data_IF_736634674999
#
_entry.id   IF_736634674999
#
_cell.length_a   1.000
_cell.length_b   1.000
_cell.length_c   1.000
_cell.angle_alpha   90.00
_cell.angle_beta   90.00
_cell.angle_gamma   90.00
#
_symmetry.space_group_name_H-M   'P 1'
#
loop_
_entity.id
_entity.type
_entity.pdbx_description
1 polymer ?
#
# COMPACT_ATOMS: atom_id res chain seq x y z
N UNK A 1 -49.52 3.70 -35.74
CA UNK A 1 -48.79 3.37 -34.44
C UNK A 1 -47.00 2.92 -34.96
N UNK A 2 -46.39 3.71 -36.13
CA UNK A 2 -45.35 3.26 -36.38
C UNK A 2 -44.09 4.48 -36.46
N UNK A 3 -44.65 5.97 -36.56
CA UNK A 3 -43.84 6.99 -36.20
C UNK A 3 -42.97 7.10 -34.82
N UNK A 4 -43.88 6.46 -33.47
CA UNK A 4 -43.53 6.61 -32.38
C UNK A 4 -42.65 5.68 -31.60
N UNK A 5 -42.37 4.56 -32.46
CA UNK A 5 -41.66 3.48 -32.37
C UNK A 5 -40.60 3.57 -33.12
N UNK A 6 -40.06 4.50 -33.84
CA UNK A 6 -39.09 5.22 -34.81
C UNK A 6 -37.93 6.17 -33.94
N UNK A 7 -39.34 7.18 -33.93
CA UNK A 7 -38.32 7.78 -32.17
C UNK A 7 -37.73 7.72 -31.28
N UNK A 8 -38.66 6.47 -30.43
CA UNK A 8 -37.90 5.71 -29.80
C UNK A 8 -36.17 4.77 -29.78
N UNK A 9 -36.67 4.79 -30.61
CA UNK A 9 -35.29 4.01 -31.53
C UNK A 9 -34.26 5.12 -31.60
N UNK A 10 -34.59 6.09 -31.68
CA UNK A 10 -33.51 7.12 -32.98
C UNK A 10 -32.93 7.61 -31.57
N UNK A 11 -33.29 7.91 -30.45
CA UNK A 11 -33.10 8.65 -28.72
C UNK A 11 -32.26 7.39 -28.57
N UNK A 12 -32.40 5.98 -28.39
CA UNK A 12 -31.26 5.17 -27.66
C UNK A 12 -30.14 4.89 -28.93
N UNK A 13 -30.32 4.86 -29.70
CA UNK A 13 -29.12 4.75 -30.85
C UNK A 13 -28.08 5.86 -30.61
N UNK A 14 -29.16 7.23 -30.14
CA UNK A 14 -27.73 8.54 -29.95
C UNK A 14 -26.94 8.47 -28.27
N UNK A 15 -28.33 8.16 -27.34
CA UNK A 15 -27.60 7.69 -26.35
C UNK A 15 -26.15 6.74 -26.32
N UNK A 16 -26.45 5.38 -27.06
CA UNK A 16 -25.88 4.31 -26.91
C UNK A 16 -24.08 4.60 -27.79
N UNK A 17 -24.12 5.82 -28.60
CA UNK A 17 -23.22 6.49 -29.27
C UNK A 17 -22.64 7.15 -28.89
N UNK A 18 -23.60 7.81 -27.98
CA UNK A 18 -23.17 8.71 -27.05
C UNK A 18 -22.13 8.17 -25.66
N UNK A 19 -22.57 6.88 -25.64
CA UNK A 19 -22.14 6.19 -24.68
C UNK A 19 -20.79 5.25 -24.97
N UNK A 20 -20.75 5.17 -26.19
CA UNK A 20 -19.62 4.14 -26.67
C UNK A 20 -18.35 5.50 -27.17
N UNK A 21 -18.83 6.59 -27.83
CA UNK A 21 -17.89 7.49 -27.78
C UNK A 21 -16.81 8.38 -26.67
N UNK A 22 -17.77 7.99 -25.49
CA UNK A 22 -17.21 8.18 -24.24
C UNK A 22 -16.19 7.81 -23.60
N UNK A 23 -16.57 6.17 -23.02
CA UNK A 23 -15.93 4.80 -23.48
C UNK A 23 -14.12 5.05 -23.99
N UNK A 24 -14.68 5.08 -25.77
CA UNK A 24 -13.22 4.71 -26.34
C UNK A 24 -12.50 6.24 -25.85
N UNK A 25 -13.05 7.14 -25.97
CA UNK A 25 -12.26 8.70 -25.29
C UNK A 25 -11.31 8.14 -24.12
N UNK A 26 -12.20 7.81 -23.01
CA UNK A 26 -11.50 7.28 -22.13
C UNK A 26 -10.07 6.22 -21.67
N UNK A 27 -10.14 5.60 -22.95
CA UNK A 27 -9.54 4.25 -23.41
C UNK A 27 -8.19 4.84 -23.51
N UNK A 28 -8.09 6.01 -24.10
CA UNK A 28 -6.64 7.23 -24.41
C UNK A 28 -5.63 7.57 -23.38
N UNK A 29 -6.41 7.48 -22.22
CA UNK A 29 -5.67 8.09 -20.82
C UNK A 29 -4.56 6.89 -20.40
N UNK A 30 -5.14 5.73 -20.96
CA UNK A 30 -4.20 4.50 -20.22
C UNK A 30 -3.01 4.14 -20.96
N UNK A 31 -2.63 4.91 -22.18
CA UNK A 31 -1.62 4.12 -23.08
C UNK A 31 -0.50 4.93 -22.83
N UNK A 32 0.04 4.92 -21.81
CA UNK A 32 1.68 5.22 -21.59
C UNK A 32 1.50 4.92 -19.89
N UNK A 33 2.41 3.13 -20.47
CA UNK A 33 3.07 2.76 -19.22
C UNK A 33 3.79 2.00 -20.52
N UNK A 34 4.66 2.72 -20.22
CA UNK A 34 6.10 2.44 -21.51
C UNK A 34 6.84 1.16 -20.91
N UNK A 35 6.40 0.01 -21.73
CA UNK A 35 6.99 -1.33 -21.36
C UNK A 35 8.34 -1.03 -22.32
N UNK A 36 9.60 -1.12 -21.25
CA UNK A 36 10.98 -1.42 -21.87
C UNK A 36 11.74 -2.63 -20.91
N UNK A 37 11.04 -3.48 -22.54
CA UNK A 37 11.85 -5.01 -22.03
C UNK A 37 12.98 -5.00 -22.42
N UNK A 38 13.84 -4.96 -21.63
CA UNK A 38 15.91 -5.27 -21.79
C UNK A 38 15.89 -6.66 -20.81
N UNK A 39 15.83 -7.65 -21.19
CA UNK A 39 16.50 -8.96 -20.31
C UNK A 39 17.95 -8.55 -20.37
N UNK A 40 18.36 -8.30 -19.31
CA UNK A 40 19.28 -9.17 -18.84
C UNK A 40 20.06 -8.43 -17.10
N UNK A 41 20.30 -9.59 -16.49
CA UNK A 41 20.32 -10.54 -15.08
C UNK A 41 21.01 -9.23 -14.20
N UNK A 42 20.25 -9.11 -13.19
CA UNK A 42 20.93 -8.81 -12.04
C UNK A 42 20.03 -8.38 -10.94
N UNK A 43 20.19 -8.86 -9.33
CA UNK A 43 19.15 -8.21 -8.65
C UNK A 43 19.30 -7.33 -8.36
N UNK A 44 18.11 -5.73 -8.64
CA UNK A 44 18.20 -4.44 -8.29
C UNK A 44 17.95 -4.75 -6.44
N UNK A 45 18.65 -3.85 -5.45
CA UNK A 45 18.59 -3.66 -4.26
C UNK A 45 17.51 -2.58 -4.63
N UNK A 46 15.99 -3.30 -3.78
CA UNK A 46 15.05 -2.21 -3.69
C UNK A 46 15.60 -1.21 -2.61
N UNK A 47 16.14 -0.37 -3.75
CA UNK A 47 16.92 1.22 -2.72
C UNK A 47 15.85 2.44 -3.17
N UNK A 48 14.48 2.09 -3.41
CA UNK A 48 13.64 3.59 -3.53
C UNK A 48 12.98 3.49 -2.18
N UNK A 49 13.99 3.88 -0.99
CA UNK A 49 12.82 4.58 0.42
C UNK A 49 12.10 5.79 -0.27
N UNK A 50 10.82 5.76 0.05
CA UNK A 50 9.47 6.58 -0.42
C UNK A 50 9.68 7.78 1.15
N UNK A 51 10.38 9.11 -0.26
CA UNK A 51 11.04 10.44 0.74
C UNK A 51 9.76 10.25 1.61
N UNK A 52 8.97 10.21 0.99
CA UNK A 52 7.44 10.48 2.48
C UNK A 52 7.36 9.95 3.41
N UNK A 53 8.06 8.65 3.14
CA UNK A 53 7.85 8.12 4.54
C UNK A 53 9.05 8.26 6.01
N UNK A 54 9.87 8.90 5.33
CA UNK A 54 11.19 9.57 6.20
C UNK A 54 10.62 10.55 6.30
N UNK A 55 9.99 11.61 5.64
CA UNK A 55 9.39 12.45 6.63
C UNK A 55 8.27 12.03 7.70
N UNK A 56 7.54 11.02 7.82
CA UNK A 56 6.74 10.73 8.74
C UNK A 56 7.74 10.11 10.02
N UNK A 57 8.66 9.41 9.53
CA UNK A 57 9.64 8.35 10.34
C UNK A 57 9.79 9.41 11.76
N UNK A 58 9.58 8.79 13.35
CA UNK A 58 9.67 9.35 14.32
C UNK A 58 10.33 9.16 15.73
N UNK A 59 10.99 9.33 15.96
CA UNK A 59 11.06 8.38 17.60
C UNK A 59 10.26 8.98 18.42
N UNK A 60 9.78 8.30 19.34
CA UNK A 60 8.65 8.92 20.49
C UNK A 60 9.05 7.98 21.42
N UNK A 61 8.87 8.72 22.66
CA UNK A 61 8.83 8.33 23.90
C UNK A 61 10.40 7.27 24.70
N UNK A 62 11.26 7.63 24.09
CA UNK A 62 12.68 6.71 23.96
C UNK A 62 12.72 6.12 25.67
N UNK A 63 12.34 6.99 26.67
CA UNK A 63 11.93 6.51 27.81
C UNK A 63 11.57 5.27 28.16
N UNK A 64 10.65 4.89 27.36
CA UNK A 64 9.86 4.20 27.86
C UNK A 64 9.57 2.80 26.93
N UNK A 65 9.64 1.35 27.91
CA UNK A 65 9.56 -0.10 26.83
C UNK A 65 8.47 -0.34 26.66
N UNK A 66 7.55 -0.49 24.98
CA UNK A 66 6.12 -1.49 25.33
C UNK A 66 6.28 -2.35 24.69
N UNK A 67 5.79 -3.27 25.65
CA UNK A 67 4.91 -4.81 25.44
C UNK A 67 4.00 -4.99 24.18
N UNK A 68 3.67 -6.24 23.59
CA UNK A 68 2.78 -6.28 22.27
C UNK A 68 1.56 -6.37 23.35
N UNK A 69 1.15 -6.30 24.46
CA UNK A 69 -0.34 -6.53 25.34
C UNK A 69 -0.11 -5.03 25.50
N UNK A 70 0.42 -3.94 25.93
CA UNK A 70 0.04 -2.32 25.70
C UNK A 70 -0.06 -2.06 24.40
N UNK A 71 0.44 -2.24 23.20
CA UNK A 71 -0.52 -1.92 21.92
C UNK A 71 -1.86 -2.63 21.66
N UNK A 72 -2.20 -4.11 22.16
CA UNK A 72 -3.30 -4.26 22.30
C UNK A 72 -4.16 -3.62 23.11
N UNK A 73 -4.03 -3.25 24.46
CA UNK A 73 -4.47 -2.47 25.13
C UNK A 73 -4.75 -0.63 24.80
N UNK A 74 -4.32 -0.87 24.00
CA UNK A 74 -4.14 0.55 23.04
C UNK A 74 -5.51 0.27 22.40
N UNK A 75 -5.88 -0.41 21.51
CA UNK A 75 -6.97 -0.88 21.15
C UNK A 75 -6.17 -1.11 19.11
N UNK A 76 -5.04 -1.51 19.62
CA UNK A 76 -4.37 -2.10 18.00
C UNK A 76 -4.88 -3.86 18.10
N UNK A 77 -5.63 -4.12 16.95
CA UNK A 77 -6.04 -5.04 16.59
C UNK A 77 -5.23 -6.06 16.04
N UNK A 78 -4.37 -7.32 17.02
CA UNK A 78 -3.58 -8.14 15.83
C UNK A 78 -4.18 -9.44 15.07
N UNK A 79 -3.41 -9.66 14.22
CA UNK A 79 -4.19 -10.40 13.00
C UNK A 79 -3.32 -11.85 12.89
N UNK A 80 -1.89 -11.52 12.63
CA UNK A 80 -0.89 -12.49 12.49
C UNK A 80 0.75 -11.89 12.90
N UNK A 81 1.18 -13.09 13.02
CA UNK A 81 2.82 -13.06 13.68
C UNK A 81 3.27 -13.25 12.45
N UNK A 82 4.97 -12.96 12.37
CA UNK A 82 6.09 -13.07 10.98
C UNK A 82 6.57 -14.00 12.03
N UNK A 83 7.36 -14.51 10.76
CA UNK A 83 9.01 -14.87 10.84
C UNK A 83 10.22 -13.63 11.08
N UNK A 84 11.03 -13.82 12.02
CA UNK A 84 11.81 -13.19 12.36
C UNK A 84 13.50 -13.31 11.27
N UNK A 85 13.74 -14.44 10.12
CA UNK A 85 14.38 -14.40 9.74
C UNK A 85 14.93 -13.64 8.86
N UNK A 86 14.22 -12.99 8.14
CA UNK A 86 14.57 -11.47 7.04
C UNK A 86 14.50 -10.43 7.40
N UNK A 87 13.95 -10.03 9.27
CA UNK A 87 14.08 -8.83 9.83
C UNK A 87 15.57 -8.94 10.55
N UNK A 88 16.57 -8.48 10.80
CA UNK A 88 17.78 -9.04 11.42
C UNK A 88 17.86 -8.10 12.41
N UNK A 89 17.62 -8.97 13.74
CA UNK A 89 17.79 -8.35 15.37
C UNK A 89 16.38 -8.23 15.58
N UNK A 90 15.14 -8.57 14.79
CA UNK A 90 14.18 -8.59 15.35
C UNK A 90 13.60 -9.84 16.41
N UNK A 91 12.94 -9.79 17.36
CA UNK A 91 12.55 -11.16 18.59
C UNK A 91 11.18 -11.25 18.40
N UNK A 92 10.50 -10.28 17.90
CA UNK A 92 9.40 -10.54 17.33
C UNK A 92 8.48 -9.55 16.18
N UNK A 93 7.32 -10.16 15.52
CA UNK A 93 7.01 -8.69 14.67
C UNK A 93 5.48 -9.43 14.66
N UNK A 94 4.54 -8.20 14.77
CA UNK A 94 3.24 -8.43 14.52
C UNK A 94 2.88 -7.63 13.53
N UNK A 95 2.04 -8.16 12.56
CA UNK A 95 0.82 -7.62 11.31
C UNK A 95 -0.48 -7.14 12.10
N UNK A 96 -1.19 -6.33 12.11
CA UNK A 96 -2.64 -5.80 12.65
C UNK A 96 -2.88 -4.41 12.51
N UNK A 97 -4.55 -4.09 12.98
CA UNK A 97 -4.74 -2.17 12.29
C UNK A 97 -4.92 -2.11 13.51
N UNK A 98 -4.99 -0.62 13.24
CA UNK A 98 -5.41 0.91 13.90
C UNK A 98 -6.21 1.56 13.56
N UNK A 99 -7.65 2.47 13.80
CA UNK A 99 -7.72 3.46 12.86
C UNK A 99 -8.03 3.60 11.66
N UNK A 100 -7.96 2.27 10.96
CA UNK A 100 -8.00 2.09 9.15
C UNK A 100 -6.73 1.91 8.93
N UNK A 101 -5.64 2.04 9.73
CA UNK A 101 -4.13 1.38 8.88
C UNK A 101 -4.30 0.09 9.18
N UNK A 102 -3.63 -0.28 8.20
CA UNK A 102 -2.50 -1.75 8.70
C UNK A 102 -1.11 -1.25 9.27
N UNK A 103 -0.61 -1.90 10.48
CA UNK A 103 0.38 -1.38 11.40
C UNK A 103 0.95 -2.55 11.50
N UNK A 104 2.22 -2.71 11.19
CA UNK A 104 3.09 -3.67 11.71
C UNK A 104 4.29 -3.00 12.87
N UNK A 105 4.58 -4.21 13.97
CA UNK A 105 4.83 -3.86 15.14
C UNK A 105 6.10 -5.13 15.24
N UNK A 106 7.58 -4.46 15.10
CA UNK A 106 8.66 -5.17 14.97
C UNK A 106 8.83 -4.69 16.85
N UNK A 107 9.48 -5.81 17.52
CA UNK A 107 10.12 -5.81 18.67
C UNK A 107 11.87 -5.97 18.51
N UNK A 108 12.66 -5.52 19.29
CA UNK A 108 13.85 -5.35 19.74
C UNK A 108 14.46 -5.78 20.62
N UNK A 109 15.36 -6.38 21.02
CA UNK A 109 15.94 -6.34 22.37
C UNK A 109 16.49 -4.77 22.71
N UNK A 110 16.57 -3.64 22.64
CA UNK A 110 16.95 -2.54 22.75
C UNK A 110 16.23 -1.52 21.96
N UNK A 111 16.18 -0.20 22.31
CA UNK A 111 15.95 0.87 21.68
C UNK A 111 17.58 0.92 20.86
N UNK A 112 18.42 1.04 21.19
CA UNK A 112 19.64 1.53 19.86
C UNK A 112 19.73 0.51 18.92
N UNK A 113 19.27 -0.95 18.96
CA UNK A 113 18.98 -1.91 17.84
C UNK A 113 17.98 -1.55 17.19
N UNK A 114 16.84 -0.82 17.48
CA UNK A 114 15.59 -0.52 16.84
C UNK A 114 15.96 0.30 15.96
N UNK A 115 17.15 1.30 17.13
CA UNK A 115 17.10 3.01 16.06
C UNK A 115 18.04 2.77 14.87
N UNK A 116 18.53 1.40 15.23
CA UNK A 116 20.16 1.01 13.86
C UNK A 116 19.23 -0.03 12.82
N UNK A 117 19.55 -1.16 13.13
CA UNK A 117 18.67 -2.29 12.44
C UNK A 117 17.63 -2.45 12.06
N UNK A 118 16.84 -1.74 13.50
CA UNK A 118 14.74 -1.92 13.37
C UNK A 118 14.67 -0.32 12.12
N UNK A 119 15.41 0.65 12.37
CA UNK A 119 15.06 1.63 11.66
C UNK A 119 15.38 1.57 9.81
N UNK A 120 16.84 0.82 9.82
CA UNK A 120 17.18 0.66 8.18
C UNK A 120 16.25 -0.39 7.83
N UNK A 121 15.70 -1.18 8.22
CA UNK A 121 15.08 -1.98 7.57
C UNK A 121 13.62 -1.74 7.45
N UNK A 122 13.51 -0.49 8.25
CA UNK A 122 11.78 0.32 8.34
C UNK A 122 11.59 1.23 6.56
N UNK A 123 10.91 0.30 5.99
CA UNK A 123 10.38 0.28 4.30
C UNK A 123 8.88 0.48 4.52
#
# INVERSE_FOLDING_TARGET
>A
MTYLARLINLTNCGRLVLLVMLITAFSLLIACSSESDSADEVAAPVTEVDDALAEVSRILASEKSFTFDDYVAAGWKKSKQYDTETVPQATDIWYGFFNAKDIEVRFYESHEIAKTAGFENAA
#
